data_IF_725806377916
#
_entry.id   IF_725806377916
#
_cell.length_a   1.000
_cell.length_b   1.000
_cell.length_c   1.000
_cell.angle_alpha   90.00
_cell.angle_beta   90.00
_cell.angle_gamma   90.00
#
_symmetry.space_group_name_H-M   'P 1'
#
loop_
_entity.id
_entity.type
_entity.pdbx_description
1 polymer ?
#
# COMPACT_ATOMS: atom_id res chain seq x y z
N UNK A 1 11.06 -3.00 -15.65
CA UNK A 1 10.51 -3.40 -14.31
C UNK A 1 10.35 -1.50 -13.72
N UNK A 2 9.03 -1.68 -13.51
CA UNK A 2 8.57 -0.05 -12.89
C UNK A 2 9.29 -0.04 -11.34
N UNK A 3 9.11 -0.88 -10.68
CA UNK A 3 9.92 -1.05 -9.23
C UNK A 3 10.64 -2.32 -9.05
N UNK A 4 11.87 -2.03 -8.80
CA UNK A 4 13.21 -3.31 -8.53
C UNK A 4 13.89 -3.02 -7.00
N UNK A 5 14.19 -3.44 -6.36
CA UNK A 5 14.98 -3.64 -5.39
C UNK A 5 15.78 -4.58 -5.51
N UNK A 6 17.14 -4.25 -5.56
CA UNK A 6 18.25 -5.09 -5.99
C UNK A 6 19.22 -4.89 -4.72
N UNK A 7 20.02 -5.94 -4.29
CA UNK A 7 21.05 -6.60 -3.34
C UNK A 7 20.73 -5.92 -2.09
N UNK A 8 18.75 -5.83 -1.29
CA UNK A 8 18.25 -4.87 -0.67
C UNK A 8 18.68 -5.45 1.05
N UNK A 9 19.36 -4.49 1.67
CA UNK A 9 19.87 -4.86 3.09
C UNK A 9 18.97 -3.52 4.08
N UNK A 10 18.73 -4.45 5.08
CA UNK A 10 18.04 -3.36 6.09
C UNK A 10 18.24 -4.02 7.42
N UNK A 11 19.05 -3.73 8.46
CA UNK A 11 19.74 -3.82 9.50
C UNK A 11 18.96 -2.62 10.73
N UNK A 12 18.51 -3.24 11.86
CA UNK A 12 18.40 -2.84 13.27
C UNK A 12 19.09 -2.66 14.25
N UNK A 13 19.91 -2.15 15.16
CA UNK A 13 20.16 -2.69 16.28
C UNK A 13 21.65 -2.30 15.58
N UNK A 14 22.76 -2.29 17.12
CA UNK A 14 23.99 -2.41 17.10
C UNK A 14 24.79 -3.76 17.56
N UNK A 15 26.45 -4.09 17.09
CA UNK A 15 26.69 -5.10 17.42
C UNK A 15 25.94 -6.64 17.39
N UNK A 16 25.77 -7.32 18.15
CA UNK A 16 25.43 -8.68 18.48
C UNK A 16 24.05 -8.36 18.86
N UNK A 17 22.92 -7.43 19.18
CA UNK A 17 21.78 -7.01 19.02
C UNK A 17 21.27 -7.09 17.70
N UNK A 18 22.59 -6.87 16.89
CA UNK A 18 21.74 -6.57 15.14
C UNK A 18 20.78 -7.40 14.62
N UNK A 19 19.79 -7.13 14.05
CA UNK A 19 18.91 -7.77 12.97
C UNK A 19 18.27 -7.26 11.79
N UNK A 20 18.52 -7.94 10.61
CA UNK A 20 18.41 -8.02 9.56
C UNK A 20 17.26 -8.06 9.13
N UNK A 21 16.25 -7.41 9.01
CA UNK A 21 15.12 -7.04 8.65
C UNK A 21 14.61 -7.27 7.03
N UNK A 22 15.47 -6.71 6.49
CA UNK A 22 15.88 -7.39 4.54
C UNK A 22 17.23 -8.22 4.83
N UNK A 23 17.45 -9.10 3.86
CA UNK A 23 18.94 -9.72 3.92
C UNK A 23 19.32 -10.08 2.34
N UNK A 24 19.71 -9.09 1.93
CA UNK A 24 20.41 -9.24 0.41
C UNK A 24 19.78 -10.01 -0.45
N UNK A 25 18.19 -8.96 -0.31
CA UNK A 25 16.80 -9.08 -1.38
C UNK A 25 17.02 -8.85 -2.40
N UNK A 26 16.30 -9.18 -3.35
CA UNK A 26 15.55 -9.07 -4.75
C UNK A 26 14.56 -8.62 -5.32
N UNK A 27 13.91 -8.24 -5.79
CA UNK A 27 12.34 -8.40 -6.82
C UNK A 27 12.01 -7.23 -7.72
N UNK A 28 11.35 -7.44 -8.61
CA UNK A 28 10.71 -6.83 -9.14
C UNK A 28 9.02 -6.70 -9.67
N UNK A 29 8.76 -5.37 -10.29
CA UNK A 29 7.22 -5.39 -10.38
C UNK A 29 7.10 -4.46 -11.48
N UNK A 30 5.98 -4.88 -12.14
CA UNK A 30 5.37 -3.56 -13.59
C UNK A 30 4.56 -3.14 -12.83
N UNK A 31 4.49 -1.53 -13.78
CA UNK A 31 3.28 -1.07 -13.65
C UNK A 31 1.87 -1.33 -13.90
N UNK A 32 0.88 -0.69 -12.88
CA UNK A 32 -0.11 -1.21 -12.71
C UNK A 32 -0.64 -2.67 -12.63
N UNK A 33 0.72 -3.65 -11.74
CA UNK A 33 0.29 -5.06 -11.43
C UNK A 33 -0.54 -4.69 -10.08
N UNK A 34 -1.27 -5.40 -9.59
CA UNK A 34 -1.51 -5.72 -7.97
C UNK A 34 -0.95 -7.10 -7.94
N UNK A 35 0.14 -6.42 -6.46
CA UNK A 35 1.10 -7.25 -5.79
C UNK A 35 1.05 -7.32 -4.68
N UNK A 36 0.81 -8.83 -4.36
CA UNK A 36 0.92 -9.12 -2.69
C UNK A 36 1.81 -9.76 -2.38
N UNK A 37 2.09 -9.25 -1.38
CA UNK A 37 3.31 -9.51 -0.67
C UNK A 37 3.32 -10.57 0.60
N UNK A 38 3.05 -11.86 0.65
CA UNK A 38 3.08 -12.72 1.78
C UNK A 38 4.40 -13.08 2.87
N UNK A 39 4.33 -13.48 3.82
CA UNK A 39 5.17 -13.55 4.81
C UNK A 39 4.33 -13.79 6.16
N UNK A 40 5.23 -14.33 7.25
CA UNK A 40 4.82 -14.49 8.52
C UNK A 40 4.90 -13.15 9.12
N UNK A 41 4.51 -12.41 10.59
CA UNK A 41 4.81 -11.71 11.38
C UNK A 41 6.33 -11.65 11.60
N UNK A 42 7.61 -10.49 11.27
CA UNK A 42 8.27 -9.76 11.57
C UNK A 42 9.47 -10.42 10.62
N UNK A 43 8.74 -10.86 9.11
CA UNK A 43 9.49 -11.71 8.16
C UNK A 43 10.23 -10.39 7.29
N UNK A 44 9.87 -8.92 7.66
CA UNK A 44 10.31 -7.70 6.53
C UNK A 44 9.50 -7.12 6.26
N UNK A 45 8.13 -7.54 5.53
CA UNK A 45 7.83 -6.83 4.92
C UNK A 45 6.85 -5.46 4.95
N UNK A 46 6.68 -5.23 6.53
CA UNK A 46 6.46 -3.53 6.87
C UNK A 46 7.46 -2.48 6.59
N UNK A 47 9.11 -3.54 6.55
CA UNK A 47 10.12 -2.73 6.34
C UNK A 47 10.52 -2.70 5.10
N UNK A 48 10.10 -3.32 4.06
CA UNK A 48 10.29 -3.70 2.36
C UNK A 48 9.23 -2.57 1.93
N UNK A 49 7.75 -2.57 1.99
CA UNK A 49 7.21 -1.25 2.34
C UNK A 49 7.52 0.08 2.93
N UNK A 50 8.25 0.34 3.82
CA UNK A 50 8.59 1.36 4.78
C UNK A 50 9.55 2.11 3.77
N UNK A 51 10.59 1.51 3.53
CA UNK A 51 11.44 1.69 2.21
C UNK A 51 10.76 1.68 1.16
N UNK A 52 10.22 1.42 0.44
CA UNK A 52 9.39 1.42 -0.95
C UNK A 52 8.78 2.57 -0.83
N UNK A 53 7.92 2.83 0.29
CA UNK A 53 7.09 3.98 0.81
C UNK A 53 8.20 5.39 1.16
N UNK A 54 9.37 5.30 1.06
CA UNK A 54 10.44 6.41 1.68
C UNK A 54 10.38 6.86 2.99
N UNK A 55 9.69 6.06 4.09
CA UNK A 55 9.95 6.33 4.98
C UNK A 55 10.84 5.84 6.35
N UNK A 56 11.66 4.68 5.38
CA UNK A 56 13.33 4.12 6.15
C UNK A 56 13.80 4.59 4.58
N UNK A 57 15.57 4.51 5.09
CA UNK A 57 16.35 4.02 4.34
C UNK A 57 17.04 2.37 4.36
N UNK A 58 17.43 2.40 3.02
CA UNK A 58 18.20 0.55 3.29
C UNK A 58 19.46 1.09 3.65
N UNK A 59 20.48 -0.03 4.28
CA UNK A 59 21.35 -0.14 5.22
C UNK A 59 22.45 -0.42 3.78
N UNK A 60 22.06 -0.96 2.64
CA UNK A 60 23.11 -1.83 1.88
C UNK A 60 22.12 -1.64 0.28
N UNK A 61 22.56 -1.76 -0.68
CA UNK A 61 21.55 -2.25 -1.99
C UNK A 61 21.12 -1.34 -2.82
N UNK A 62 19.97 -0.82 -3.36
CA UNK A 62 19.29 -0.26 -3.96
C UNK A 62 17.94 -0.52 -4.39
N UNK A 63 17.19 0.78 -4.00
CA UNK A 63 15.60 0.63 -4.81
C UNK A 63 14.94 1.98 -5.65
N UNK A 64 14.68 0.77 -6.88
CA UNK A 64 14.58 2.30 -7.78
C UNK A 64 12.89 1.79 -8.45
N UNK A 65 12.51 2.84 -8.27
CA UNK A 65 10.76 3.21 -8.40
C UNK A 65 11.09 4.33 -10.06
N UNK A 66 10.39 3.74 -11.10
CA UNK A 66 10.18 4.60 -12.18
C UNK A 66 11.64 5.54 -13.18
N UNK A 67 12.72 4.38 -12.28
CA UNK A 67 13.96 4.70 -13.41
C UNK A 67 14.69 5.56 -12.10
N UNK A 68 14.14 5.82 -11.24
CA UNK A 68 14.64 6.99 -10.11
C UNK A 68 15.00 5.96 -8.83
N UNK A 69 16.21 6.06 -8.39
CA UNK A 69 16.94 5.30 -6.78
C UNK A 69 16.49 6.55 -5.77
N UNK A 70 15.86 5.51 -5.05
CA UNK A 70 15.54 6.43 -3.89
C UNK A 70 16.55 6.87 -2.89
N UNK A 71 17.73 5.48 -2.87
CA UNK A 71 18.44 5.69 -1.97
C UNK A 71 19.55 7.10 -2.07
N UNK A 72 19.36 7.38 -3.44
CA UNK A 72 19.88 9.16 -3.94
C UNK A 72 19.51 10.22 -3.74
N UNK A 73 17.97 10.17 -3.30
CA UNK A 73 17.17 11.09 -2.85
C UNK A 73 17.65 12.31 -1.40
N UNK A 74 17.41 13.05 -1.68
CA UNK A 74 17.28 13.84 -0.55
C UNK A 74 16.40 13.85 0.23
N UNK A 75 16.09 14.17 1.57
CA UNK A 75 14.63 14.34 2.70
C UNK A 75 13.74 14.94 1.51
N UNK A 76 13.79 16.62 0.74
CA UNK A 76 12.86 17.08 0.20
C UNK A 76 12.59 16.19 -0.98
N UNK A 77 13.36 15.65 -1.80
CA UNK A 77 12.74 14.92 -3.17
C UNK A 77 12.02 13.64 -2.39
N UNK A 78 12.31 12.51 -1.54
CA UNK A 78 11.76 11.76 -0.53
C UNK A 78 10.29 12.50 0.28
N UNK A 79 10.12 13.61 0.28
CA UNK A 79 8.61 14.05 0.48
C UNK A 79 8.30 14.65 -0.83
N UNK A 80 8.25 14.91 -1.83
CA UNK A 80 7.88 15.20 -2.67
C UNK A 80 7.26 13.94 -3.51
N UNK A 81 8.61 13.17 -3.73
CA UNK A 81 7.83 11.27 -3.86
C UNK A 81 6.93 11.02 -3.48
N UNK A 82 6.76 11.15 -1.81
CA UNK A 82 5.64 10.97 -1.38
C UNK A 82 4.35 11.22 -1.40
N UNK A 83 4.28 13.10 -1.34
CA UNK A 83 3.23 13.34 -2.12
C UNK A 83 2.90 13.19 -3.47
N UNK A 84 3.63 13.10 -4.21
CA UNK A 84 2.88 12.97 -5.26
C UNK A 84 2.81 11.42 -6.26
N UNK A 85 3.75 10.47 -5.47
CA UNK A 85 3.98 9.26 -6.32
C UNK A 85 3.06 8.72 -5.39
N UNK A 86 2.53 8.55 -4.30
CA UNK A 86 2.41 7.47 -3.32
C UNK A 86 1.30 7.90 -2.78
N UNK A 87 -0.01 7.17 -2.77
CA UNK A 87 -0.91 6.59 -1.64
C UNK A 87 -0.84 5.77 -0.70
N UNK A 88 -0.44 5.78 0.62
CA UNK A 88 -0.64 5.26 1.84
C UNK A 88 -1.76 4.64 2.74
N UNK A 89 -2.03 3.28 2.93
CA UNK A 89 -3.17 2.82 3.68
C UNK A 89 -2.69 1.89 4.56
N UNK A 90 -2.82 2.77 6.05
CA UNK A 90 -1.96 1.92 7.00
C UNK A 90 -3.32 1.19 7.46
N UNK A 91 -2.63 -0.05 8.57
CA UNK A 91 -3.71 -0.87 9.48
C UNK A 91 -4.55 -0.18 10.16
N UNK A 92 -3.82 1.06 11.11
CA UNK A 92 -4.76 1.36 11.77
C UNK A 92 -5.69 2.49 11.13
N UNK A 93 -6.05 2.50 9.73
CA UNK A 93 -6.37 3.62 8.92
C UNK A 93 -6.03 5.09 9.27
N UNK A 94 -5.20 5.44 10.20
CA UNK A 94 -4.81 6.89 10.51
C UNK A 94 -5.54 8.13 9.68
N UNK A 95 -6.53 8.07 10.01
CA UNK A 95 -7.57 9.09 10.31
C UNK A 95 -7.40 9.87 10.69
N UNK A 96 -7.47 11.00 10.50
CA UNK A 96 -7.60 12.47 11.56
C UNK A 96 -9.35 12.86 12.13
N UNK A 97 -9.21 12.26 13.92
CA UNK A 97 -9.85 12.27 14.46
C UNK A 97 -11.14 13.23 14.26
N UNK A 98 -10.65 14.41 13.89
CA UNK A 98 -11.66 15.63 14.45
C UNK A 98 -11.92 16.53 13.37
N UNK A 99 -11.69 15.76 12.10
CA UNK A 99 -12.29 15.96 10.94
C UNK A 99 -13.40 14.40 10.14
N UNK A 100 -13.89 15.35 9.48
CA UNK A 100 -15.26 14.34 8.59
C UNK A 100 -14.47 13.48 8.06
N UNK A 101 -15.27 12.38 7.32
CA UNK A 101 -15.13 11.88 6.18
C UNK A 101 -14.34 12.77 4.83
N UNK A 102 -15.12 13.49 4.70
CA UNK A 102 -15.29 14.74 3.18
C UNK A 102 -14.50 15.33 3.57
N UNK A 103 -13.80 16.10 4.84
CA UNK A 103 -12.50 16.86 5.35
C UNK A 103 -11.14 15.96 5.51
N UNK A 104 -11.03 14.89 5.58
CA UNK A 104 -10.03 13.42 5.94
C UNK A 104 -9.36 13.98 4.52
N UNK A 105 -10.36 13.27 3.55
CA UNK A 105 -10.04 13.50 1.71
C UNK A 105 -9.53 14.50 1.12
N UNK A 106 -9.96 15.73 1.62
CA UNK A 106 -9.98 17.17 1.07
C UNK A 106 -8.99 17.35 1.51
N UNK A 107 -8.65 17.41 2.63
CA UNK A 107 -6.97 17.60 3.67
C UNK A 107 -5.66 17.64 2.45
N UNK A 108 -5.71 16.12 1.79
CA UNK A 108 -4.98 15.39 0.86
C UNK A 108 -4.88 15.94 -0.66
N UNK A 109 -6.37 16.53 -1.04
CA UNK A 109 -6.44 16.82 -2.03
C UNK A 109 -5.64 18.15 -2.69
N UNK A 110 -5.42 18.91 -1.80
CA UNK A 110 -4.91 20.33 -1.32
C UNK A 110 -3.62 20.13 -1.74
N UNK A 111 -3.22 18.88 -1.42
CA UNK A 111 -1.54 18.67 -1.30
C UNK A 111 -1.03 18.72 -2.64
N UNK A 112 -1.84 18.53 -3.68
CA UNK A 112 -1.67 17.99 -5.43
C UNK A 112 -2.10 19.49 -6.00
N UNK A 113 -2.00 19.72 -7.06
CA UNK A 113 -2.43 20.50 -8.27
C UNK A 113 -3.53 20.05 -9.06
N UNK A 114 -3.43 18.47 -9.16
CA UNK A 114 -4.54 17.66 -9.93
C UNK A 114 -5.58 16.96 -9.04
N UNK A 115 -5.82 16.84 -8.13
CA UNK A 115 -6.59 15.85 -7.26
C UNK A 115 -7.56 15.12 -8.17
N UNK A 116 -8.35 14.20 -7.87
CA UNK A 116 -9.19 13.12 -8.51
C UNK A 116 -10.28 14.12 -7.81
N UNK A 117 -11.75 14.16 -8.17
CA UNK A 117 -13.21 14.80 -7.59
C UNK A 117 -13.25 13.42 -6.10
N UNK A 118 -13.13 14.63 -5.31
CA UNK A 118 -13.86 14.14 -3.96
C UNK A 118 -14.69 13.44 -3.75
N UNK A 119 -16.14 13.88 -4.52
CA UNK A 119 -17.45 13.36 -5.08
C UNK A 119 -17.48 12.48 -5.27
N UNK A 120 -17.02 11.73 -6.75
CA UNK A 120 -16.66 11.25 -7.45
C UNK A 120 -15.93 9.60 -6.56
N UNK A 121 -15.15 10.19 -5.88
CA UNK A 121 -14.12 8.75 -5.03
C UNK A 121 -15.03 8.62 -4.02
N UNK A 122 -15.83 9.58 -3.28
CA UNK A 122 -16.50 9.14 -2.42
C UNK A 122 -17.77 8.20 -2.24
N UNK A 123 -18.46 8.31 -4.04
CA UNK A 123 -19.19 7.56 -5.04
C UNK A 123 -18.85 5.96 -4.63
N UNK A 124 -17.83 6.29 -5.55
CA UNK A 124 -17.25 4.36 -6.22
C UNK A 124 -16.62 3.87 -4.68
N UNK A 125 -16.30 4.69 -3.42
CA UNK A 125 -16.09 3.78 -2.43
C UNK A 125 -17.19 3.57 -1.46
N UNK A 126 -18.63 4.37 -1.85
CA UNK A 126 -19.82 4.46 -0.88
C UNK A 126 -19.60 4.54 0.26
N UNK A 127 -19.22 6.30 0.25
CA UNK A 127 -18.85 6.86 1.18
C UNK A 127 -19.75 7.96 1.32
N UNK A 128 -20.14 8.54 0.40
CA UNK A 128 -21.36 9.78 0.26
C UNK A 128 -22.07 10.13 0.97
N UNK A 129 -23.06 8.43 2.04
CA UNK A 129 -23.69 9.01 3.12
C UNK A 129 -23.31 9.50 4.19
N UNK A 130 -21.69 9.60 4.46
CA UNK A 130 -21.21 9.52 5.45
C UNK A 130 -19.62 10.52 5.62
N UNK A 131 -20.69 11.71 4.70
CA UNK A 131 -19.57 12.64 4.35
C UNK A 131 -19.06 13.69 5.39
N UNK A 132 -20.56 13.61 6.19
CA UNK A 132 -20.38 14.68 7.63
C UNK A 132 -19.74 13.49 8.71
N UNK A 133 -19.80 12.51 8.54
CA UNK A 133 -18.80 11.76 10.27
C UNK A 133 -17.97 11.85 10.22
N UNK A 134 -18.13 11.62 11.34
CA UNK A 134 -16.20 11.52 11.92
C UNK A 134 -16.10 10.08 11.81
N UNK A 135 -14.17 9.99 11.96
CA UNK A 135 -14.21 8.48 12.20
C UNK A 135 -14.50 7.93 12.96
N UNK A 136 -14.82 7.74 14.81
CA UNK A 136 -15.59 7.78 15.86
C UNK A 136 -16.88 7.11 14.91
N UNK A 137 -17.74 7.44 14.45
CA UNK A 137 -19.03 7.26 13.88
C UNK A 137 -18.84 6.06 12.95
N UNK A 138 -17.68 5.52 12.74
CA UNK A 138 -17.58 4.85 10.91
C UNK A 138 -17.58 3.29 11.57
N UNK A 139 -18.11 2.20 10.65
CA UNK A 139 -17.49 1.17 11.11
C UNK A 139 -16.08 0.59 10.57
N UNK A 140 -15.25 -0.54 11.10
CA UNK A 140 -13.70 -0.36 10.49
C UNK A 140 -13.46 -0.39 8.86
N UNK A 141 -14.61 -0.95 8.16
CA UNK A 141 -14.63 -1.11 6.92
C UNK A 141 -14.72 0.66 6.40
N UNK A 142 -15.84 1.11 6.74
CA UNK A 142 -16.16 2.38 6.16
C UNK A 142 -14.58 3.32 6.83
N UNK A 143 -14.30 3.60 7.87
CA UNK A 143 -12.78 3.88 7.60
C UNK A 143 -11.71 3.37 7.15
N UNK A 144 -11.57 2.39 6.65
CA UNK A 144 -10.85 1.81 5.17
C UNK A 144 -11.04 2.37 4.41
N UNK A 145 -12.09 2.69 3.82
CA UNK A 145 -12.54 2.80 2.72
C UNK A 145 -12.48 4.56 2.65
N UNK A 146 -12.37 5.60 3.69
CA UNK A 146 -11.71 6.77 3.67
C UNK A 146 -10.73 6.97 3.37
N UNK A 147 -9.78 6.06 4.47
CA UNK A 147 -8.07 5.88 4.29
C UNK A 147 -7.61 5.53 2.88
N UNK A 148 -8.44 4.83 1.87
CA UNK A 148 -8.11 4.47 0.27
C UNK A 148 -8.46 5.62 -0.43
N UNK A 149 -9.75 6.24 0.21
CA UNK A 149 -9.83 7.64 -0.71
C UNK A 149 -8.74 8.46 -0.63
N UNK A 150 -8.52 8.79 0.42
CA UNK A 150 -7.21 9.82 1.36
C UNK A 150 -6.66 9.82 0.65
N UNK A 151 -5.87 8.24 0.44
CA UNK A 151 -4.69 7.97 -0.54
C UNK A 151 -4.41 8.14 -2.08
N UNK A 152 -6.15 7.76 -2.55
CA UNK A 152 -6.53 7.81 -3.90
C UNK A 152 -6.35 9.18 -4.40
N UNK A 153 -7.11 10.18 -3.24
CA UNK A 153 -7.32 11.59 -4.18
C UNK A 153 -5.94 11.90 -4.81
N UNK A 154 -5.30 11.89 -4.66
CA UNK A 154 -3.79 12.69 -5.16
C UNK A 154 -3.66 11.87 -6.16
N UNK A 155 -4.45 10.92 -6.56
CA UNK A 155 -3.50 9.93 -8.24
C UNK A 155 -2.14 9.71 -8.45
N UNK A 156 -2.42 8.56 -7.68
CA UNK A 156 -1.10 8.04 -7.01
C UNK A 156 -0.16 7.07 -8.44
N UNK A 157 0.54 6.51 -7.94
CA UNK A 157 1.57 5.85 -9.22
C UNK A 157 1.38 4.51 -8.41
N UNK A 158 1.39 4.44 -7.15
CA UNK A 158 1.51 3.39 -6.35
C UNK A 158 0.30 3.67 -5.22
N UNK A 159 -0.18 3.04 -4.98
CA UNK A 159 -0.93 2.57 -3.47
C UNK A 159 -0.50 1.17 -2.44
N UNK A 160 0.47 1.93 -1.67
CA UNK A 160 0.90 0.88 -0.43
C UNK A 160 0.12 0.56 0.91
N UNK A 161 -0.04 -0.45 0.67
CA UNK A 161 -1.32 -1.22 1.47
C UNK A 161 -1.01 -2.05 2.93
N UNK A 162 -0.35 -1.67 4.05
CA UNK A 162 -0.67 -2.28 4.97
C UNK A 162 -1.54 -3.60 6.29
N UNK A 163 -1.42 -4.08 5.62
CA UNK A 163 -2.35 -5.43 6.33
C UNK A 163 -4.16 -4.51 6.04
N UNK A 164 -4.48 -4.77 4.92
CA UNK A 164 -5.73 -3.68 4.51
C UNK A 164 -6.81 -4.51 4.91
N UNK A 165 -7.09 -5.34 5.54
CA UNK A 165 -8.22 -6.36 5.81
C UNK A 165 -7.71 -6.92 7.48
N UNK A 166 -6.92 -6.42 7.88
CA UNK A 166 -6.57 -7.29 9.03
C UNK A 166 -7.52 -6.97 10.67
N UNK A 167 -8.09 -6.10 10.54
CA UNK A 167 -9.12 -5.68 11.57
C UNK A 167 -10.51 -5.65 10.87
N UNK A 168 -10.63 -6.78 9.78
CA UNK A 168 -12.31 -6.45 8.97
C UNK A 168 -13.07 -7.78 9.37
N UNK A 169 -14.08 -7.84 9.35
CA UNK A 169 -14.89 -9.09 9.02
C UNK A 169 -14.80 -9.47 7.68
N UNK A 170 -15.29 -10.69 6.75
CA UNK A 170 -14.37 -11.37 5.86
C UNK A 170 -15.94 -10.60 5.07
N UNK A 171 -17.32 -10.25 5.24
CA UNK A 171 -17.77 -9.40 4.00
C UNK A 171 -17.17 -7.72 3.90
N UNK A 172 -16.89 -7.12 4.99
CA UNK A 172 -16.29 -5.81 4.98
C UNK A 172 -14.79 -5.66 3.88
N UNK A 173 -13.98 -7.07 4.27
CA UNK A 173 -12.74 -7.28 3.75
C UNK A 173 -13.08 -6.97 2.16
N UNK A 174 -14.06 -8.34 2.00
CA UNK A 174 -14.66 -8.42 0.62
C UNK A 174 -15.01 -7.38 -0.31
N UNK A 175 -15.36 -6.38 0.37
CA UNK A 175 -16.30 -4.71 0.16
C UNK A 175 -14.43 -4.03 -0.40
N UNK A 176 -13.97 -4.05 0.30
CA UNK A 176 -12.43 -3.43 0.84
C UNK A 176 -11.60 -3.94 -0.44
N UNK A 177 -11.35 -5.19 -0.54
CA UNK A 177 -10.56 -5.23 -1.84
C UNK A 177 -11.22 -5.09 -2.84
N UNK A 178 -12.70 -5.58 -3.36
CA UNK A 178 -13.21 -5.04 -4.48
C UNK A 178 -13.30 -4.09 -5.33
N UNK A 179 -13.51 -2.81 -3.90
CA UNK A 179 -12.92 -1.54 -3.91
C UNK A 179 -11.53 -1.17 -4.83
N UNK A 180 -10.43 -1.48 -4.25
CA UNK A 180 -9.10 -1.83 -4.38
C UNK A 180 -9.02 -1.74 -5.62
N UNK A 181 -9.53 -3.04 -6.04
CA UNK A 181 -9.13 -3.85 -7.40
C UNK A 181 -9.62 -3.04 -8.76
N UNK A 182 -11.09 -2.68 -8.16
CA UNK A 182 -11.83 -1.21 -9.22
C UNK A 182 -10.70 -0.20 -9.42
N UNK A 183 -10.28 0.05 -8.36
CA UNK A 183 -9.21 1.27 -8.42
C UNK A 183 -7.97 1.15 -9.20
N UNK A 184 -8.06 0.27 -8.83
CA UNK A 184 -6.59 -0.53 -9.76
C UNK A 184 -6.89 -0.34 -11.21
N UNK A 185 -8.47 -1.38 -11.87
CA UNK A 185 -8.49 -1.34 -13.13
C UNK A 185 -8.82 -0.41 -13.66
N UNK A 186 -9.62 1.24 -12.90
CA UNK A 186 -9.98 2.88 -13.55
C UNK A 186 -8.42 3.71 -13.71
N UNK A 187 -7.42 3.21 -12.35
CA UNK A 187 -6.53 4.54 -12.70
C UNK A 187 -5.32 4.05 -13.16
N UNK A 188 -5.25 2.67 -13.28
CA UNK A 188 -4.35 2.00 -12.94
C UNK A 188 -2.84 2.12 -12.42
N UNK A 189 -2.89 2.29 -11.49
CA UNK A 189 -2.41 2.69 -10.42
C UNK A 189 -1.74 1.32 -10.02
N UNK A 190 -0.24 1.48 -9.56
CA UNK A 190 0.19 0.03 -8.89
C UNK A 190 -0.15 -0.19 -7.55
N UNK A 191 -0.81 -1.14 -7.28
CA UNK A 191 -1.35 -1.84 -5.95
C UNK A 191 -0.10 -2.67 -5.17
N UNK A 192 0.57 -2.69 -4.12
CA UNK A 192 1.31 -3.32 -3.12
C UNK A 192 0.50 -3.61 -1.93
N UNK A 193 -0.12 -4.89 -1.38
CA UNK A 193 -0.63 -4.82 -0.34
C UNK A 193 0.33 -6.37 0.22
N UNK A 194 0.42 -5.63 1.81
CA UNK A 194 1.24 -6.64 2.25
C UNK A 194 0.14 -7.54 3.30
N UNK A 195 0.31 -8.41 3.68
CA UNK A 195 -0.72 -9.21 4.36
C UNK A 195 -0.14 -11.07 5.18
N UNK A 196 -0.60 -11.39 5.99
CA UNK A 196 -0.52 -12.74 6.13
C UNK A 196 -1.72 -13.57 5.78
N UNK A 197 -2.77 -13.29 5.21
CA UNK A 197 -3.65 -13.95 4.31
C UNK A 197 -3.70 -14.50 3.26
N UNK A 198 -3.19 -15.53 2.74
CA UNK A 198 -2.78 -16.40 1.92
C UNK A 198 -4.12 -16.03 0.60
N UNK A 199 -5.57 -15.83 1.32
CA UNK A 199 -6.37 -15.92 0.24
C UNK A 199 -6.34 -14.73 -0.72
N UNK A 200 -5.93 -13.26 0.09
CA UNK A 200 -5.85 -11.71 -0.66
C UNK A 200 -5.02 -12.79 -2.13
N UNK A 201 -3.88 -13.30 -2.07
CA UNK A 201 -3.34 -13.45 -3.61
C UNK A 201 -3.83 -13.75 -4.49
N UNK A 202 -5.05 -14.90 -4.40
CA UNK A 202 -5.86 -14.38 -5.82
C UNK A 202 -6.46 -13.64 -6.43
N UNK A 203 -6.22 -12.49 -6.11
CA UNK A 203 -7.21 -11.17 -6.72
C UNK A 203 -5.46 -10.45 -7.45
N UNK A 204 -4.26 -11.20 -6.90
CA UNK A 204 -2.74 -10.28 -7.31
C UNK A 204 -2.33 -10.97 -8.87
N UNK A 205 -2.14 -10.04 -9.36
CA UNK A 205 -0.69 -10.03 -10.98
C UNK A 205 0.47 -10.58 -10.63
N UNK A 206 0.86 -10.27 -9.04
CA UNK A 206 2.17 -10.80 -8.79
C UNK A 206 1.99 -11.17 -7.72
N UNK A 207 2.56 -11.86 -7.11
CA UNK A 207 2.99 -12.62 -5.46
C UNK A 207 4.35 -12.78 -5.42
N UNK A 208 4.73 -12.41 -3.84
CA UNK A 208 6.14 -12.25 -3.60
C UNK A 208 5.44 -12.65 -2.40
N UNK A 209 6.68 -13.60 -1.61
CA UNK A 209 6.92 -14.20 -0.68
C UNK A 209 8.47 -13.90 -0.12
N UNK A 210 8.18 -13.50 1.46
CA UNK A 210 9.36 -13.38 2.15
C UNK A 210 9.32 -14.04 3.16
N UNK A 211 10.37 -14.48 3.91
CA UNK A 211 10.34 -15.35 4.94
C UNK A 211 12.06 -14.73 5.37
N UNK A 212 12.03 -14.47 6.77
CA UNK A 212 13.31 -14.05 7.53
C UNK A 212 14.15 -13.04 6.66
N UNK A 213 13.42 -12.28 6.21
CA UNK A 213 13.76 -11.18 5.58
C UNK A 213 14.55 -11.08 4.00
N UNK A 214 14.25 -12.56 3.64
CA UNK A 214 14.37 -12.79 2.09
C UNK A 214 13.00 -12.82 1.90
N UNK A 215 13.61 -12.28 0.05
CA UNK A 215 12.30 -13.05 -0.85
C UNK A 215 12.75 -14.13 -1.27
N UNK A 216 12.16 -15.32 -1.06
CA UNK A 216 12.07 -16.79 -1.27
C UNK A 216 11.55 -17.31 -2.88
N UNK A 217 10.53 -15.55 -3.06
CA UNK A 217 9.51 -15.71 -4.34
C UNK A 217 8.54 -14.60 -5.25
N UNK A 218 9.15 -14.54 -5.86
CA UNK A 218 8.55 -13.37 -7.09
C UNK A 218 7.91 -13.45 -8.17
N UNK A 219 6.69 -14.21 -8.23
CA UNK A 219 5.83 -15.20 -9.13
C UNK A 219 5.23 -14.43 -10.49
N UNK A 220 5.08 -14.34 -11.41
CA UNK A 220 3.38 -13.60 -12.12
C UNK A 220 2.48 -14.68 -11.64
N UNK A 221 0.85 -14.02 -11.05
CA UNK A 221 0.02 -15.42 -10.62
C UNK A 221 -0.78 -15.32 -12.37
N UNK A 222 -0.73 -16.61 -12.99
CA UNK A 222 -1.44 -17.01 -13.81
C UNK A 222 -2.52 -17.09 -14.03
N UNK A 223 -3.64 -17.36 -12.76
CA UNK A 223 -4.80 -17.94 -12.11
C UNK A 223 -5.50 -16.55 -11.47
N UNK A 224 -5.13 -15.58 -11.59
CA UNK A 224 -5.51 -14.42 -11.28
C UNK A 224 -7.22 -14.53 -11.32
N UNK A 225 -7.82 -14.09 -9.76
CA UNK A 225 -9.56 -13.83 -10.02
C UNK A 225 -9.50 -12.97 -9.43
N UNK A 226 -11.31 -12.66 -10.12
CA UNK A 226 -11.83 -11.39 -9.16
C UNK A 226 -12.13 -11.59 -8.07
N UNK A 227 -12.40 -10.40 -7.32
CA UNK A 227 -12.56 -10.56 -5.62
C UNK A 227 -14.25 -11.09 -5.62
N UNK A 228 -14.77 -11.31 -6.42
CA UNK A 228 -16.41 -11.63 -6.03
C UNK A 228 -16.16 -13.34 -5.85
N UNK A 229 -14.91 -13.64 -7.05
CA UNK A 229 -14.95 -15.14 -6.93
C UNK A 229 -13.82 -15.78 -5.80
N UNK A 230 -13.38 -15.56 -5.06
CA UNK A 230 -12.91 -15.76 -3.93
C UNK A 230 -13.42 -15.64 -2.74
N UNK A 231 -12.97 -16.85 -1.75
CA UNK A 231 -13.16 -17.01 -0.59
C UNK A 231 -12.04 -16.07 0.14
N UNK A 232 -12.66 -15.55 1.57
CA UNK A 232 -11.61 -14.87 2.23
C UNK A 232 -11.67 -15.44 3.57
#
# INVERSE_FOLDING_TARGET
MFIEGKGLVKKYGKGEATVYALDHTDFGMEKGEVVVILGPSGSGKSTLLNILGGLDKLTEGSMIVDGVNLEKMSDKELEAYRRNKLGFVFQSYNLTPDLTVRENIEMTAELVNDPLSVDTLMESLGLTKYEKHFPKELSGGQQQRCAIARAMVKKPDILLCDELTGALDTKSSKDVLKRVQSMNDTYKTTVVIITHNLNIAGMADRIIKITDGKVVSNTKNTDKKRVEEMEL
#
